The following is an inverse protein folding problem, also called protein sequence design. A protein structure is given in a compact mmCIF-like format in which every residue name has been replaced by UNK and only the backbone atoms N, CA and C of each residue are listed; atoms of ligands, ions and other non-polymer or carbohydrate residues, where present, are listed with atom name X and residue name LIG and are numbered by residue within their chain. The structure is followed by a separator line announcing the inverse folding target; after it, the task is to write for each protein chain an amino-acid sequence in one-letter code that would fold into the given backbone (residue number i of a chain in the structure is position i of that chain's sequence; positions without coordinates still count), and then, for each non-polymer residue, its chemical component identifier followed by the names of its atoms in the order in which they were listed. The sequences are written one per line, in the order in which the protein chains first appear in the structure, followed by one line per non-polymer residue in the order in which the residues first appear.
data_IF_007768109086
#
_entry.id   IF_007768109086
#
_cell.length_a   1.000
_cell.length_b   1.000
_cell.length_c   1.000
_cell.angle_alpha   90.00
_cell.angle_beta   90.00
_cell.angle_gamma   90.00
#
_symmetry.space_group_name_H-M   'P 1'
#
loop_
_entity.id
_entity.type
_entity.pdbx_description
1 polymer ?
2 non-polymer ?
3 non-polymer ?
4 water ?
#
# COMPACT_ATOMS: atom_id res chain seq x y z
N UNK A 4 -3.81 24.96 11.29
CA UNK A 4 -3.43 24.36 9.97
C UNK A 4 -3.97 22.96 9.85
N UNK A 5 -3.99 22.45 8.61
CA UNK A 5 -4.44 21.08 8.33
C UNK A 5 -3.59 20.38 7.27
N UNK A 6 -3.22 19.14 7.57
CA UNK A 6 -2.43 18.27 6.72
C UNK A 6 -3.19 16.97 6.66
N UNK A 7 -3.43 16.46 5.45
CA UNK A 7 -4.24 15.25 5.28
C UNK A 7 -3.38 14.02 5.12
N UNK A 8 -3.69 12.99 5.91
CA UNK A 8 -3.00 11.69 5.79
C UNK A 8 -4.00 10.56 5.57
N UNK A 9 -3.50 9.43 5.13
CA UNK A 9 -4.34 8.25 4.97
C UNK A 9 -3.84 7.13 5.88
N UNK A 10 -4.78 6.40 6.47
CA UNK A 10 -4.49 5.18 7.21
C UNK A 10 -5.22 4.03 6.51
N UNK A 11 -4.56 2.88 6.39
CA UNK A 11 -5.12 1.73 5.69
C UNK A 11 -5.29 0.56 6.67
N UNK A 12 -6.51 0.04 6.75
CA UNK A 12 -6.81 -1.01 7.71
C UNK A 12 -6.24 -2.37 7.30
N UNK A 13 -6.11 -2.58 5.99
CA UNK A 13 -5.78 -3.91 5.43
C UNK A 13 -6.83 -4.95 5.83
N UNK A 14 -8.05 -4.48 6.08
CA UNK A 14 -9.21 -5.32 6.40
C UNK A 14 -10.44 -4.73 5.70
N UNK A 15 -11.56 -5.42 5.82
CA UNK A 15 -12.84 -4.93 5.28
C UNK A 15 -13.52 -3.86 6.14
N UNK A 16 -12.90 -3.50 7.27
CA UNK A 16 -13.37 -2.42 8.13
C UNK A 16 -12.50 -1.18 7.94
N UNK A 17 -13.12 0.00 7.90
CA UNK A 17 -12.35 1.25 7.88
C UNK A 17 -11.52 1.40 9.15
N UNK A 18 -10.28 1.91 9.03
CA UNK A 18 -9.49 2.11 10.24
C UNK A 18 -9.96 3.35 11.00
N UNK A 19 -9.66 3.41 12.29
CA UNK A 19 -9.91 4.61 13.08
C UNK A 19 -8.76 5.60 12.83
N UNK A 20 -9.10 6.88 12.73
CA UNK A 20 -8.07 7.91 12.64
C UNK A 20 -7.25 7.93 13.93
N UNK A 21 -5.90 8.08 13.83
CA UNK A 21 -5.09 8.06 15.04
C UNK A 21 -5.41 9.23 15.98
N UNK A 22 -5.14 9.02 17.27
CA UNK A 22 -5.33 10.02 18.32
C UNK A 22 -4.72 11.37 17.93
N UNK A 23 -5.50 12.43 18.07
CA UNK A 23 -5.05 13.78 17.73
C UNK A 23 -5.31 14.21 16.29
N UNK A 24 -5.93 13.32 15.51
CA UNK A 24 -6.35 13.66 14.14
C UNK A 24 -7.87 13.48 14.02
N UNK A 25 -8.48 14.11 13.04
CA UNK A 25 -9.92 13.94 12.84
C UNK A 25 -10.25 13.40 11.45
N UNK A 26 -11.31 12.58 11.39
CA UNK A 26 -11.70 11.93 10.15
C UNK A 26 -12.29 12.91 9.14
N UNK A 27 -11.88 12.74 7.89
CA UNK A 27 -12.43 13.50 6.79
C UNK A 27 -13.40 12.61 6.02
N UNK A 28 -12.92 11.46 5.54
CA UNK A 28 -13.76 10.46 4.85
C UNK A 28 -13.15 9.06 4.91
N UNK A 29 -13.92 8.06 4.48
CA UNK A 29 -13.44 6.68 4.41
C UNK A 29 -13.54 6.21 2.98
N UNK A 30 -12.74 5.21 2.62
CA UNK A 30 -12.78 4.70 1.27
C UNK A 30 -12.10 3.36 1.12
N UNK A 31 -11.56 3.13 -0.07
CA UNK A 31 -10.90 1.88 -0.44
C UNK A 31 -9.45 2.17 -0.82
N UNK A 32 -8.57 1.26 -0.44
CA UNK A 32 -7.12 1.44 -0.52
C UNK A 32 -6.60 1.22 -1.93
N UNK A 33 -6.48 2.29 -2.71
CA UNK A 33 -5.88 2.22 -4.05
C UNK A 33 -4.36 2.24 -3.96
N UNK A 34 -3.71 1.24 -4.56
CA UNK A 34 -2.24 1.19 -4.58
C UNK A 34 -1.68 1.84 -5.85
N UNK A 35 -2.10 1.34 -7.01
CA UNK A 35 -1.74 1.93 -8.29
C UNK A 35 -2.66 1.49 -9.41
N UNK A 36 -2.50 2.15 -10.55
CA UNK A 36 -3.22 1.77 -11.77
C UNK A 36 -2.23 1.48 -12.89
N UNK A 37 -2.68 0.77 -13.91
CA UNK A 37 -1.83 0.46 -15.05
C UNK A 37 -2.66 0.63 -16.32
N UNK A 38 -2.30 1.64 -17.11
CA UNK A 38 -3.04 1.97 -18.33
C UNK A 38 -2.07 2.00 -19.49
N UNK A 39 -2.42 1.33 -20.58
CA UNK A 39 -1.54 1.23 -21.75
C UNK A 39 -0.15 0.73 -21.30
N UNK A 40 -0.19 -0.22 -20.36
CA UNK A 40 0.98 -0.90 -19.75
C UNK A 40 1.74 -0.07 -18.72
N UNK A 41 1.52 1.25 -18.70
CA UNK A 41 2.27 2.12 -17.81
C UNK A 41 1.64 2.20 -16.40
N UNK A 42 2.43 1.88 -15.37
CA UNK A 42 1.94 1.97 -13.99
C UNK A 42 2.04 3.39 -13.44
N UNK A 43 1.03 3.78 -12.67
CA UNK A 43 1.07 5.05 -11.92
C UNK A 43 0.44 4.84 -10.56
N UNK A 44 1.23 5.10 -9.52
CA UNK A 44 0.79 4.88 -8.14
C UNK A 44 0.32 6.13 -7.42
N UNK A 45 -0.38 5.91 -6.31
CA UNK A 45 -0.79 7.00 -5.41
C UNK A 45 -0.13 6.72 -4.08
N UNK A 46 0.65 7.66 -3.58
CA UNK A 46 1.35 7.43 -2.32
C UNK A 46 0.37 7.04 -1.21
N UNK A 47 0.63 5.90 -0.56
CA UNK A 47 -0.26 5.35 0.45
C UNK A 47 -0.48 6.26 1.67
N UNK A 48 0.38 7.27 1.83
CA UNK A 48 0.25 8.21 2.94
C UNK A 48 -0.66 9.38 2.62
N UNK A 49 -1.08 9.47 1.36
CA UNK A 49 -1.82 10.62 0.86
C UNK A 49 -3.26 10.25 0.50
N UNK A 50 -4.12 11.26 0.42
CA UNK A 50 -5.54 11.07 0.14
C UNK A 50 -5.83 10.37 -1.19
N UNK A 51 -4.90 10.49 -2.15
CA UNK A 51 -5.03 9.82 -3.45
C UNK A 51 -5.12 8.30 -3.38
N UNK A 52 -4.58 7.70 -2.31
CA UNK A 52 -4.65 6.25 -2.11
C UNK A 52 -5.95 5.82 -1.42
N UNK A 53 -6.82 6.78 -1.14
CA UNK A 53 -8.10 6.47 -0.53
C UNK A 53 -9.23 6.97 -1.42
N UNK A 54 -9.76 6.07 -2.25
CA UNK A 54 -10.86 6.41 -3.14
C UNK A 54 -12.18 6.13 -2.44
N UNK A 55 -13.10 7.08 -2.52
CA UNK A 55 -14.44 6.91 -1.94
C UNK A 55 -15.14 5.64 -2.42
N UNK A 56 -14.89 5.27 -3.67
CA UNK A 56 -15.58 4.14 -4.30
C UNK A 56 -14.60 3.19 -4.97
N UNK A 57 -14.84 1.89 -4.78
CA UNK A 57 -14.04 0.87 -5.43
C UNK A 57 -14.56 0.65 -6.85
N UNK A 58 -13.65 0.27 -7.76
CA UNK A 58 -14.02 -0.33 -9.02
C UNK A 58 -12.80 -1.05 -9.56
N UNK A 59 -13.01 -2.17 -10.25
CA UNK A 59 -11.89 -2.84 -10.91
C UNK A 59 -11.32 -1.95 -12.03
N UNK A 60 -12.12 -0.98 -12.49
CA UNK A 60 -11.67 0.00 -13.47
C UNK A 60 -12.04 1.45 -13.08
N UNK A 61 -11.19 2.10 -12.27
CA UNK A 61 -11.49 3.43 -11.74
C UNK A 61 -11.02 4.59 -12.65
N UNK A 62 -10.61 4.28 -13.88
CA UNK A 62 -10.18 5.30 -14.83
C UNK A 62 -10.64 4.97 -16.25
N UNK A 63 -10.52 5.97 -17.12
CA UNK A 63 -10.82 5.80 -18.55
C UNK A 63 -9.79 6.59 -19.34
N UNK A 64 -9.55 6.20 -20.59
CA UNK A 64 -8.60 6.93 -21.43
C UNK A 64 -9.27 7.55 -22.65
N UNK A 65 -8.66 8.63 -23.14
CA UNK A 65 -9.17 9.39 -24.29
C UNK A 65 -8.07 9.53 -25.31
N UNK A 66 -8.43 9.47 -26.59
CA UNK A 66 -7.46 9.68 -27.64
C UNK A 66 -7.61 11.09 -28.25
N UNK A 67 -6.65 11.49 -29.08
CA UNK A 67 -6.60 12.88 -29.57
C UNK A 67 -7.77 13.24 -30.50
N UNK A 68 -8.48 12.21 -30.98
CA UNK A 68 -9.67 12.43 -31.81
C UNK A 68 -11.01 12.48 -31.06
N UNK A 69 -10.94 12.81 -29.77
CA UNK A 69 -12.15 13.06 -28.95
C UNK A 69 -13.02 11.81 -28.86
N UNK A 70 -12.37 10.67 -28.69
CA UNK A 70 -13.05 9.42 -28.41
C UNK A 70 -12.46 8.88 -27.11
N UNK A 71 -13.31 8.61 -26.13
CA UNK A 71 -12.86 8.01 -24.88
C UNK A 71 -13.37 6.59 -24.75
N UNK A 72 -12.56 5.76 -24.12
CA UNK A 72 -12.90 4.35 -23.90
C UNK A 72 -12.79 4.01 -22.43
N UNK A 73 -13.88 3.49 -21.86
CA UNK A 73 -13.91 3.08 -20.47
C UNK A 73 -14.05 1.56 -20.40
N UNK A 74 -13.15 0.94 -19.64
CA UNK A 74 -13.12 -0.52 -19.42
C UNK A 74 -13.24 -1.30 -20.73
N UNK A 75 -12.60 -0.78 -21.77
CA UNK A 75 -12.72 -1.34 -23.11
C UNK A 75 -11.39 -1.77 -23.72
N UNK A 76 -10.41 -2.06 -22.87
CA UNK A 76 -9.15 -2.61 -23.34
C UNK A 76 -8.64 -3.69 -22.36
N UNK A 77 -7.39 -3.60 -21.93
CA UNK A 77 -6.79 -4.59 -21.04
C UNK A 77 -6.04 -3.87 -19.93
N UNK A 78 -6.73 -2.99 -19.22
CA UNK A 78 -6.05 -2.20 -18.20
C UNK A 78 -6.29 -2.72 -16.80
N UNK A 79 -5.53 -2.22 -15.82
CA UNK A 79 -5.51 -2.78 -14.46
C UNK A 79 -5.68 -1.73 -13.38
N UNK A 80 -6.16 -2.17 -12.22
CA UNK A 80 -6.06 -1.41 -10.97
C UNK A 80 -5.55 -2.35 -9.88
N UNK A 81 -4.85 -1.79 -8.90
CA UNK A 81 -4.26 -2.57 -7.83
C UNK A 81 -4.63 -1.94 -6.51
N UNK A 82 -5.00 -2.80 -5.56
CA UNK A 82 -5.55 -2.36 -4.29
C UNK A 82 -4.89 -3.11 -3.17
N UNK A 83 -4.62 -2.44 -2.06
CA UNK A 83 -4.19 -3.13 -0.85
C UNK A 83 -5.26 -4.14 -0.47
N UNK A 84 -4.83 -5.28 0.06
CA UNK A 84 -5.76 -6.39 0.28
C UNK A 84 -5.86 -6.79 1.75
N UNK A 85 -6.80 -7.70 2.02
CA UNK A 85 -7.16 -8.12 3.36
C UNK A 85 -6.52 -9.48 3.62
N UNK A 86 -6.73 -10.07 4.84
CA UNK A 86 -6.22 -11.43 5.05
C UNK A 86 -7.01 -12.55 4.34
N UNK A 87 -8.05 -12.20 3.58
CA UNK A 87 -8.89 -13.20 2.87
C UNK A 87 -8.03 -14.10 1.98
N UNK A 88 -8.12 -15.43 2.18
CA UNK A 88 -7.30 -16.32 1.34
C UNK A 88 -7.83 -16.44 -0.10
N UNK A 89 -6.95 -16.79 -1.04
CA UNK A 89 -7.38 -17.18 -2.38
C UNK A 89 -8.32 -18.38 -2.26
N UNK A 90 -9.37 -18.44 -3.10
CA UNK A 90 -10.14 -19.69 -3.15
C UNK A 90 -9.21 -20.85 -3.53
N UNK A 91 -9.62 -22.07 -3.15
CA UNK A 91 -8.85 -23.28 -3.45
C UNK A 91 -8.57 -23.49 -4.94
N UNK A 92 -9.54 -23.11 -5.76
CA UNK A 92 -9.44 -23.23 -7.22
C UNK A 92 -8.41 -22.26 -7.80
N UNK A 93 -8.11 -21.20 -7.05
CA UNK A 93 -7.21 -20.12 -7.49
C UNK A 93 -7.71 -19.37 -8.74
N UNK A 94 -9.01 -19.49 -9.03
CA UNK A 94 -9.65 -18.76 -10.13
C UNK A 94 -9.82 -17.28 -9.76
N UNK A 95 -9.77 -16.38 -10.76
CA UNK A 95 -10.01 -14.96 -10.48
C UNK A 95 -11.40 -14.71 -9.86
N UNK A 96 -11.48 -13.72 -8.97
CA UNK A 96 -12.74 -13.34 -8.33
C UNK A 96 -13.50 -12.36 -9.21
N UNK A 97 -14.83 -12.50 -9.22
CA UNK A 97 -15.71 -11.60 -9.98
C UNK A 97 -16.82 -11.09 -9.06
N UNK A 98 -17.34 -9.90 -9.37
CA UNK A 98 -18.55 -9.39 -8.72
C UNK A 98 -18.41 -9.24 -7.22
N UNK A 99 -19.47 -9.62 -6.51
CA UNK A 99 -19.53 -9.46 -5.05
C UNK A 99 -18.45 -10.21 -4.29
N UNK A 100 -17.94 -11.30 -4.87
CA UNK A 100 -16.88 -12.08 -4.22
C UNK A 100 -15.53 -11.33 -4.14
N UNK A 101 -15.41 -10.19 -4.82
CA UNK A 101 -14.23 -9.32 -4.72
C UNK A 101 -14.19 -8.57 -3.39
N UNK A 102 -15.36 -8.17 -2.87
CA UNK A 102 -15.44 -7.27 -1.72
C UNK A 102 -14.59 -7.72 -0.50
N UNK A 103 -14.68 -9.03 -0.11
CA UNK A 103 -13.89 -9.43 1.08
C UNK A 103 -12.37 -9.24 0.95
N UNK A 104 -11.89 -8.99 -0.27
CA UNK A 104 -10.45 -8.91 -0.56
C UNK A 104 -9.87 -7.50 -0.47
N UNK A 105 -10.73 -6.49 -0.44
CA UNK A 105 -10.26 -5.10 -0.63
C UNK A 105 -10.11 -4.37 0.69
N UNK A 106 -8.91 -3.84 0.94
CA UNK A 106 -8.60 -3.05 2.13
C UNK A 106 -9.35 -1.72 2.14
N UNK A 107 -9.71 -1.28 3.34
CA UNK A 107 -10.35 0.00 3.55
C UNK A 107 -9.37 1.02 4.11
N UNK A 108 -9.73 2.30 4.01
CA UNK A 108 -8.88 3.38 4.47
C UNK A 108 -9.69 4.52 5.03
N UNK A 109 -9.03 5.39 5.76
CA UNK A 109 -9.61 6.63 6.22
C UNK A 109 -8.62 7.75 5.97
N UNK A 110 -9.13 8.89 5.52
CA UNK A 110 -8.33 10.12 5.40
C UNK A 110 -8.59 10.97 6.64
N UNK A 111 -7.50 11.39 7.28
CA UNK A 111 -7.55 12.08 8.54
C UNK A 111 -6.82 13.41 8.43
N UNK A 112 -7.37 14.45 9.07
CA UNK A 112 -6.72 15.74 9.13
C UNK A 112 -5.89 15.86 10.40
N UNK A 113 -4.60 16.11 10.22
CA UNK A 113 -3.65 16.26 11.30
C UNK A 113 -3.39 17.76 11.49
N UNK A 114 -3.18 18.20 12.75
CA UNK A 114 -2.86 19.61 13.00
C UNK A 114 -1.41 19.98 12.62
N UNK A 115 -0.58 18.98 12.34
CA UNK A 115 0.82 19.21 11.98
C UNK A 115 1.31 18.14 10.99
N UNK A 116 2.55 18.30 10.52
CA UNK A 116 3.14 17.41 9.53
C UNK A 116 3.28 16.00 10.10
N UNK A 117 3.04 15.01 9.24
CA UNK A 117 3.14 13.61 9.60
C UNK A 117 4.19 12.91 8.73
N UNK A 118 5.11 12.21 9.37
CA UNK A 118 6.22 11.56 8.69
C UNK A 118 6.30 10.08 9.07
N UNK A 119 7.10 9.32 8.31
CA UNK A 119 7.55 8.01 8.73
C UNK A 119 9.05 8.07 9.00
N UNK A 120 9.48 7.31 9.98
CA UNK A 120 10.91 7.03 10.22
C UNK A 120 11.14 5.52 10.15
N UNK A 121 12.32 5.12 9.70
CA UNK A 121 12.66 3.71 9.46
C UNK A 121 13.97 3.35 10.15
N UNK A 122 14.00 2.17 10.76
CA UNK A 122 15.16 1.78 11.57
C UNK A 122 16.23 1.01 10.78
N UNK A 123 15.83 0.35 9.70
CA UNK A 123 16.68 -0.64 9.02
C UNK A 123 17.12 -1.76 9.99
N UNK A 124 16.30 -2.00 11.00
CA UNK A 124 16.50 -3.11 11.94
C UNK A 124 15.15 -3.71 12.30
N UNK A 125 15.18 -4.82 13.03
CA UNK A 125 13.95 -5.43 13.56
C UNK A 125 13.33 -4.67 14.73
N UNK A 126 14.01 -3.62 15.22
CA UNK A 126 13.46 -2.76 16.27
C UNK A 126 12.73 -1.57 15.69
N UNK A 127 11.59 -1.22 16.29
CA UNK A 127 10.82 -0.04 15.92
C UNK A 127 11.66 1.20 16.23
N UNK A 128 11.84 2.11 15.24
CA UNK A 128 12.56 3.34 15.52
C UNK A 128 11.73 4.27 16.40
N UNK A 129 12.41 5.19 17.10
CA UNK A 129 11.74 6.22 17.87
C UNK A 129 11.44 7.44 17.01
N UNK A 130 10.34 8.13 17.32
CA UNK A 130 10.04 9.41 16.70
C UNK A 130 11.13 10.44 17.03
N UNK A 131 11.44 11.35 16.08
CA UNK A 131 12.35 12.46 16.41
C UNK A 131 11.84 13.25 17.61
N UNK A 132 12.76 13.86 18.36
CA UNK A 132 12.38 14.69 19.51
C UNK A 132 11.43 15.78 19.06
N UNK A 133 10.32 15.92 19.78
CA UNK A 133 9.29 16.88 19.41
C UNK A 133 8.18 16.32 18.54
N UNK A 134 8.27 15.03 18.20
CA UNK A 134 7.26 14.33 17.40
C UNK A 134 6.62 13.23 18.23
N UNK A 135 5.32 13.00 18.02
CA UNK A 135 4.57 11.95 18.73
C UNK A 135 4.13 10.83 17.80
N UNK A 136 4.12 9.62 18.34
CA UNK A 136 3.73 8.44 17.58
C UNK A 136 2.25 8.42 17.20
N UNK A 137 1.96 8.05 15.95
CA UNK A 137 0.60 7.75 15.50
C UNK A 137 0.36 6.24 15.32
N UNK A 138 1.33 5.56 14.69
CA UNK A 138 1.28 4.08 14.57
C UNK A 138 2.64 3.49 14.26
N UNK A 139 2.74 2.18 14.38
CA UNK A 139 3.98 1.45 14.09
C UNK A 139 3.74 0.51 12.91
N UNK A 140 4.82 0.07 12.26
CA UNK A 140 4.65 -0.83 11.13
C UNK A 140 5.92 -1.39 10.55
N UNK A 141 5.84 -1.72 9.26
CA UNK A 141 6.91 -2.37 8.52
C UNK A 141 7.19 -1.53 7.29
N UNK A 142 8.47 -1.43 6.95
CA UNK A 142 8.93 -0.51 5.91
C UNK A 142 8.63 -1.05 4.48
N UNK A 143 7.58 -0.50 3.87
CA UNK A 143 7.07 -0.96 2.59
C UNK A 143 7.57 0.00 1.53
N UNK A 144 8.42 -0.48 0.60
CA UNK A 144 9.08 0.42 -0.34
C UNK A 144 8.53 0.47 -1.76
N UNK A 145 8.34 -0.69 -2.38
CA UNK A 145 7.78 -0.75 -3.74
C UNK A 145 7.14 -2.11 -4.04
N UNK A 146 6.59 -2.23 -5.24
CA UNK A 146 5.87 -3.43 -5.64
C UNK A 146 5.90 -3.48 -7.16
N UNK A 147 5.83 -4.69 -7.71
CA UNK A 147 5.63 -4.87 -9.14
C UNK A 147 4.60 -5.99 -9.36
N UNK A 148 3.96 -5.98 -10.53
CA UNK A 148 3.07 -7.06 -10.90
C UNK A 148 3.11 -7.25 -12.42
N UNK A 149 1.98 -7.12 -13.10
CA UNK A 149 1.91 -7.34 -14.55
C UNK A 149 2.96 -6.53 -15.31
N UNK A 150 3.68 -7.21 -16.20
CA UNK A 150 4.75 -6.59 -16.99
C UNK A 150 5.93 -6.09 -16.19
N UNK A 151 6.06 -6.52 -14.94
CA UNK A 151 7.03 -6.00 -13.96
C UNK A 151 6.94 -4.46 -13.76
N UNK A 152 5.76 -3.93 -14.09
CA UNK A 152 5.47 -2.53 -13.87
C UNK A 152 5.02 -2.41 -12.42
N UNK A 153 5.13 -1.22 -11.87
CA UNK A 153 4.73 -1.00 -10.51
C UNK A 153 5.01 0.41 -10.09
N UNK A 154 5.00 0.63 -8.78
CA UNK A 154 5.27 1.95 -8.22
C UNK A 154 5.75 1.72 -6.80
N UNK A 155 5.96 2.80 -6.06
CA UNK A 155 6.46 2.65 -4.71
C UNK A 155 6.03 3.75 -3.77
N UNK A 156 6.61 3.71 -2.58
CA UNK A 156 6.30 4.68 -1.53
C UNK A 156 7.49 5.57 -1.25
N UNK A 157 7.19 6.78 -0.80
CA UNK A 157 8.21 7.69 -0.27
C UNK A 157 8.48 7.28 1.17
N UNK A 158 9.75 7.01 1.50
CA UNK A 158 10.11 6.60 2.85
C UNK A 158 9.83 7.68 3.91
N UNK A 159 9.78 8.94 3.50
CA UNK A 159 9.40 10.03 4.38
C UNK A 159 7.89 10.04 4.68
N UNK A 160 7.12 9.31 3.87
CA UNK A 160 5.66 9.30 3.95
C UNK A 160 5.13 8.17 4.84
N UNK A 161 4.00 8.40 5.55
CA UNK A 161 3.30 7.34 6.30
C UNK A 161 2.95 6.13 5.43
N UNK A 162 2.85 6.35 4.12
CA UNK A 162 2.55 5.27 3.17
C UNK A 162 3.60 4.17 3.09
N UNK A 163 4.83 4.50 3.49
CA UNK A 163 5.92 3.53 3.55
C UNK A 163 5.90 2.72 4.85
N UNK A 164 4.93 2.98 5.70
CA UNK A 164 4.83 2.29 6.98
C UNK A 164 3.52 1.52 7.10
N UNK A 165 3.54 0.27 6.63
CA UNK A 165 2.35 -0.57 6.59
C UNK A 165 2.21 -1.29 7.92
N UNK A 166 1.02 -1.21 8.51
CA UNK A 166 0.82 -1.67 9.89
C UNK A 166 0.87 -3.18 10.05
N UNK A 167 0.43 -3.91 9.03
CA UNK A 167 0.54 -5.37 9.03
C UNK A 167 1.45 -5.82 7.89
N UNK A 168 2.49 -6.56 8.23
CA UNK A 168 3.30 -7.19 7.18
C UNK A 168 2.50 -8.28 6.47
N UNK A 169 2.53 -8.27 5.14
CA UNK A 169 1.94 -9.33 4.31
C UNK A 169 2.90 -9.58 3.16
N UNK A 170 3.20 -10.86 2.89
CA UNK A 170 3.96 -11.22 1.68
C UNK A 170 3.20 -10.83 0.41
N UNK A 171 1.88 -10.92 0.49
CA UNK A 171 0.98 -10.55 -0.60
C UNK A 171 0.02 -9.43 -0.13
N UNK A 172 0.54 -8.18 -0.03
CA UNK A 172 -0.25 -7.08 0.54
C UNK A 172 -1.23 -6.42 -0.44
N UNK A 173 -1.20 -6.83 -1.72
CA UNK A 173 -2.07 -6.20 -2.73
C UNK A 173 -2.61 -7.18 -3.77
N UNK A 174 -3.78 -6.85 -4.32
CA UNK A 174 -4.46 -7.72 -5.28
C UNK A 174 -4.54 -6.98 -6.62
N UNK A 175 -4.51 -7.75 -7.71
CA UNK A 175 -4.59 -7.22 -9.07
C UNK A 175 -6.01 -7.30 -9.63
N UNK A 176 -6.55 -6.19 -10.13
CA UNK A 176 -7.88 -6.14 -10.75
C UNK A 176 -7.80 -5.69 -12.20
N UNK A 177 -8.82 -6.06 -12.98
CA UNK A 177 -8.83 -5.82 -14.42
C UNK A 177 -10.07 -5.11 -14.89
N UNK A 178 -9.95 -4.35 -15.98
CA UNK A 178 -11.10 -3.69 -16.62
C UNK A 178 -12.26 -4.63 -16.91
N UNK A 179 -11.94 -5.88 -17.22
CA UNK A 179 -12.94 -6.91 -17.51
C UNK A 179 -13.74 -7.33 -16.26
N UNK A 180 -13.31 -6.88 -15.08
CA UNK A 180 -14.08 -7.08 -13.85
C UNK A 180 -13.61 -8.16 -12.89
N UNK A 181 -12.46 -8.77 -13.19
CA UNK A 181 -11.87 -9.80 -12.34
C UNK A 181 -10.77 -9.24 -11.44
N UNK A 182 -10.49 -9.93 -10.32
CA UNK A 182 -9.32 -9.68 -9.47
C UNK A 182 -8.70 -11.01 -9.06
N UNK A 183 -7.37 -11.02 -8.91
CA UNK A 183 -6.68 -12.18 -8.38
C UNK A 183 -5.27 -11.81 -7.93
N UNK A 184 -4.67 -12.71 -7.15
CA UNK A 184 -3.25 -12.70 -6.92
C UNK A 184 -2.57 -13.45 -8.07
N UNK A 185 -1.38 -13.00 -8.43
CA UNK A 185 -0.61 -13.63 -9.50
C UNK A 185 0.81 -13.94 -9.02
N UNK A 186 1.41 -14.99 -9.61
CA UNK A 186 2.76 -15.44 -9.22
C UNK A 186 3.83 -14.34 -9.29
N UNK A 187 3.67 -13.39 -10.21
CA UNK A 187 4.63 -12.29 -10.34
C UNK A 187 4.31 -11.02 -9.54
N UNK A 188 3.29 -11.06 -8.68
CA UNK A 188 3.01 -9.92 -7.78
C UNK A 188 4.04 -9.92 -6.65
N UNK A 189 4.96 -8.96 -6.71
CA UNK A 189 6.07 -8.87 -5.75
C UNK A 189 5.92 -7.66 -4.84
N UNK A 190 6.24 -7.85 -3.57
CA UNK A 190 6.35 -6.74 -2.64
C UNK A 190 7.80 -6.56 -2.21
N UNK A 191 8.24 -5.30 -2.15
CA UNK A 191 9.62 -4.97 -1.81
C UNK A 191 9.63 -4.18 -0.52
N UNK A 192 10.43 -4.64 0.44
CA UNK A 192 10.46 -4.04 1.77
C UNK A 192 11.86 -3.51 2.06
N UNK A 193 11.94 -2.38 2.74
CA UNK A 193 13.24 -1.90 3.24
C UNK A 193 13.80 -3.01 4.13
N UNK A 194 15.06 -3.38 3.89
CA UNK A 194 15.64 -4.51 4.61
C UNK A 194 16.42 -4.07 5.83
N UNK A 195 16.69 -5.02 6.72
CA UNK A 195 17.58 -4.74 7.85
C UNK A 195 19.03 -4.78 7.37
N UNK A 196 19.89 -3.98 8.00
CA UNK A 196 21.33 -4.05 7.77
C UNK A 196 22.02 -3.78 9.10
N UNK A 197 22.96 -4.65 9.46
CA UNK A 197 23.81 -4.43 10.64
C UNK A 197 24.90 -3.44 10.31
N UNK A 198 25.27 -2.61 11.28
CA UNK A 198 26.32 -1.60 11.10
C UNK A 198 27.62 -2.21 10.56
N UNK A 199 28.06 -3.32 11.13
CA UNK A 199 29.32 -3.96 10.72
C UNK A 199 29.26 -4.50 9.27
N UNK A 200 28.06 -4.65 8.74
CA UNK A 200 27.81 -5.24 7.41
C UNK A 200 27.59 -4.24 6.28
N UNK A 201 27.52 -2.96 6.62
CA UNK A 201 27.19 -1.91 5.64
C UNK A 201 28.01 -2.00 4.36
N UNK A 202 29.31 -2.20 4.50
CA UNK A 202 30.17 -2.25 3.32
C UNK A 202 30.49 -3.66 2.79
N UNK A 203 30.13 -4.67 3.58
CA UNK A 203 30.37 -6.07 3.26
C UNK A 203 29.41 -6.60 2.20
N UNK A 204 29.79 -7.70 1.56
CA UNK A 204 28.88 -8.43 0.69
C UNK A 204 27.61 -8.79 1.48
N UNK A 205 26.42 -8.38 1.00
CA UNK A 205 25.20 -8.74 1.74
C UNK A 205 25.06 -10.24 1.86
N UNK A 206 24.66 -10.72 3.04
CA UNK A 206 24.52 -12.16 3.23
C UNK A 206 23.15 -12.57 2.70
N UNK A 207 23.16 -13.25 1.56
CA UNK A 207 21.94 -13.71 0.88
C UNK A 207 21.15 -14.65 1.76
N UNK A 208 19.84 -14.48 1.74
CA UNK A 208 18.96 -15.27 2.59
C UNK A 208 17.65 -15.52 1.88
N UNK A 209 17.14 -16.74 2.03
CA UNK A 209 15.78 -17.08 1.59
C UNK A 209 15.00 -17.45 2.84
N UNK A 210 13.96 -16.68 3.10
CA UNK A 210 13.17 -16.82 4.32
C UNK A 210 11.81 -17.46 4.03
N UNK A 211 11.39 -18.37 4.89
CA UNK A 211 10.10 -19.05 4.75
C UNK A 211 9.16 -18.62 5.89
N UNK A 212 7.90 -19.06 5.80
CA UNK A 212 6.87 -18.71 6.77
C UNK A 212 7.35 -18.90 8.20
N UNK A 213 7.18 -17.86 9.01
CA UNK A 213 7.65 -17.86 10.39
C UNK A 213 8.89 -17.02 10.58
N UNK A 214 9.66 -16.82 9.52
CA UNK A 214 10.93 -16.09 9.57
C UNK A 214 10.98 -14.83 8.70
N UNK A 215 9.88 -14.53 8.01
CA UNK A 215 9.91 -13.45 7.00
C UNK A 215 10.32 -12.09 7.56
N UNK A 216 9.84 -11.79 8.76
CA UNK A 216 10.05 -10.50 9.41
C UNK A 216 11.46 -10.30 9.94
N UNK A 217 12.26 -11.38 10.01
CA UNK A 217 13.64 -11.29 10.52
C UNK A 217 14.53 -10.32 9.74
N UNK A 218 14.19 -10.02 8.48
CA UNK A 218 14.98 -9.10 7.65
C UNK A 218 14.22 -7.85 7.17
N UNK A 219 13.04 -7.59 7.76
CA UNK A 219 12.24 -6.43 7.38
C UNK A 219 12.46 -5.28 8.34
N UNK A 220 12.85 -4.13 7.79
CA UNK A 220 12.93 -2.89 8.54
C UNK A 220 11.60 -2.50 9.17
N UNK A 221 11.68 -1.91 10.37
CA UNK A 221 10.49 -1.45 11.07
C UNK A 221 10.38 0.05 10.94
N UNK A 222 9.19 0.56 11.20
CA UNK A 222 8.95 1.98 11.08
C UNK A 222 7.96 2.49 12.11
N UNK A 223 7.97 3.81 12.31
CA UNK A 223 6.94 4.48 13.06
C UNK A 223 6.44 5.68 12.26
N UNK A 224 5.16 5.99 12.41
CA UNK A 224 4.57 7.19 11.84
C UNK A 224 4.40 8.21 12.96
N UNK A 225 4.88 9.43 12.71
CA UNK A 225 5.07 10.45 13.74
C UNK A 225 4.46 11.78 13.31
N UNK A 226 3.90 12.50 14.28
CA UNK A 226 3.30 13.80 14.03
C UNK A 226 3.97 14.84 14.91
N UNK A 227 4.35 15.96 14.31
CA UNK A 227 5.01 17.06 15.02
C UNK A 227 4.09 17.60 16.11
N UNK A 228 4.60 17.71 17.33
CA UNK A 228 3.83 18.29 18.44
C UNK A 228 3.83 19.81 18.32
N UNK A 229 2.63 20.40 18.19
CA UNK A 229 2.47 21.86 18.12
C UNK A 229 1.61 22.40 19.28
#
# INVERSE_FOLDING_TARGET
SVAHGFLITRHSQTTDAPQCPQGTLQVYEGFSLLYVQGNKRAHGQDLGTAGSCLRRFSTMPFMFCNINNVCNFASRNDYSYWLSTPEPMPMSMQPLKGQSIQPFISRCAVCEAPAVVIAVHSQTIQIPHCPQGWDSLWIGYSFMMHTSAGAEGSGQALASPGSCLEEFRSAPFIECHGRGTCNYYANSYSFWLATVDVSDMFSKPQSETLKAGDLRTRISRCQVCMKRT
#
